data_IF_758585443176
#
_entry.id   IF_758585443176
#
_cell.length_a   1.000
_cell.length_b   1.000
_cell.length_c   1.000
_cell.angle_alpha   90.00
_cell.angle_beta   90.00
_cell.angle_gamma   90.00
#
_symmetry.space_group_name_H-M   'P 1'
#
loop_
_entity.id
_entity.type
_entity.pdbx_description
1 polymer ?
#
# COMPACT_ATOMS: atom_id res chain seq x y z
N UNK A 1 20.29 -22.36 8.05
CA UNK A 1 20.78 -21.30 6.83
C UNK A 1 19.43 -21.78 6.22
N UNK A 2 18.38 -22.76 6.37
CA UNK A 2 16.72 -23.34 5.57
C UNK A 2 15.88 -22.01 6.54
N UNK A 3 16.05 -21.78 7.22
CA UNK A 3 14.87 -20.57 7.86
C UNK A 3 15.11 -19.40 7.86
N UNK A 4 16.37 -19.22 7.77
CA UNK A 4 16.99 -17.44 6.72
C UNK A 4 16.27 -17.42 5.57
N UNK A 5 16.39 -18.65 4.51
CA UNK A 5 16.22 -18.04 3.30
C UNK A 5 14.84 -17.79 3.10
N UNK A 6 14.06 -18.76 4.27
CA UNK A 6 12.40 -18.79 4.30
C UNK A 6 11.96 -17.70 5.11
N UNK A 7 12.60 -17.05 5.90
CA UNK A 7 12.35 -15.86 6.07
C UNK A 7 12.40 -14.54 5.47
N UNK A 8 13.73 -14.55 4.29
CA UNK A 8 13.80 -13.54 3.16
C UNK A 8 12.66 -13.61 2.14
N UNK A 9 12.51 -14.81 1.80
CA UNK A 9 11.53 -14.89 0.76
C UNK A 9 10.21 -14.32 1.12
N UNK A 10 9.93 -14.81 2.68
CA UNK A 10 8.68 -13.60 3.51
C UNK A 10 8.99 -12.40 3.34
N UNK A 11 10.04 -11.36 3.29
CA UNK A 11 10.55 -10.47 3.29
C UNK A 11 10.29 -9.55 1.81
N UNK A 12 10.78 -10.50 0.86
CA UNK A 12 10.49 -10.08 -0.61
C UNK A 12 9.05 -10.13 -0.94
N UNK A 13 8.11 -11.35 -0.15
CA UNK A 13 6.67 -10.47 -0.60
C UNK A 13 5.95 -10.10 0.41
N UNK A 14 6.27 -9.58 1.77
CA UNK A 14 5.94 -8.14 2.23
C UNK A 14 6.25 -6.99 1.47
N UNK A 15 7.55 -6.97 1.07
CA UNK A 15 7.69 -5.85 -0.17
C UNK A 15 6.97 -5.33 -1.37
N UNK A 16 7.32 -6.65 -1.90
CA UNK A 16 5.91 -6.70 -2.95
C UNK A 16 5.15 -6.47 -2.67
N UNK A 17 3.86 -6.40 -1.88
CA UNK A 17 3.01 -6.40 -1.40
C UNK A 17 2.53 -4.92 -1.03
N UNK A 18 3.90 -4.57 -0.08
CA UNK A 18 3.63 -3.33 -0.05
C UNK A 18 3.72 -2.11 -1.47
N UNK A 19 4.39 -2.55 -2.03
CA UNK A 19 4.65 -1.71 -3.59
C UNK A 19 3.00 -1.61 -3.92
N UNK A 20 2.27 -2.97 -4.42
CA UNK A 20 1.48 -3.11 -4.49
C UNK A 20 0.28 -2.38 -4.10
N UNK A 21 0.26 -2.00 -2.56
CA UNK A 21 -0.91 -1.31 -1.80
C UNK A 21 -0.73 -0.02 -2.33
N UNK A 22 0.75 0.20 -1.96
CA UNK A 22 1.10 1.99 -2.57
C UNK A 22 0.80 2.42 -3.89
N UNK A 23 0.80 1.54 -4.83
CA UNK A 23 0.96 1.71 -6.46
C UNK A 23 -0.71 1.92 -6.33
N UNK A 24 -1.71 1.15 -5.61
CA UNK A 24 -2.93 1.63 -5.69
C UNK A 24 -3.59 2.73 -4.75
N UNK A 25 -2.48 3.29 -3.83
CA UNK A 25 -3.02 4.67 -3.22
C UNK A 25 -2.34 5.67 -4.46
N UNK A 26 -1.30 5.30 -4.60
CA UNK A 26 -1.08 6.24 -5.84
C UNK A 26 -2.12 7.12 -7.45
N UNK A 27 -2.36 5.63 -7.84
CA UNK A 27 -3.52 5.07 -8.55
C UNK A 27 -4.71 6.10 -8.29
N UNK A 28 -5.55 5.92 -7.03
CA UNK A 28 -6.37 6.74 -6.38
C UNK A 28 -6.30 8.38 -6.52
N UNK A 29 -5.01 8.48 -6.15
CA UNK A 29 -4.38 10.22 -5.96
C UNK A 29 -4.96 10.68 -6.92
N UNK A 30 -4.27 10.16 -9.05
CA UNK A 30 -3.68 10.40 -9.81
C UNK A 30 -5.44 10.53 -10.10
N UNK A 31 -6.23 9.53 -10.21
CA UNK A 31 -7.74 9.65 -10.60
C UNK A 31 -8.36 10.67 -10.17
N UNK A 32 -8.06 11.23 -9.18
CA UNK A 32 -9.16 12.15 -8.39
C UNK A 32 -8.50 13.49 -8.33
N UNK A 33 -7.11 13.59 -8.51
CA UNK A 33 -6.62 14.86 -9.26
C UNK A 33 -6.97 14.93 -10.66
N UNK A 34 -7.06 14.19 -11.66
CA UNK A 34 -7.01 13.86 -12.88
C UNK A 34 -8.91 14.41 -13.24
N UNK A 35 -9.84 13.73 -12.09
CA UNK A 35 -10.98 14.75 -12.31
C UNK A 35 -10.72 15.75 -11.48
N UNK A 36 -10.73 16.36 -10.51
CA UNK A 36 -10.73 17.93 -10.22
C UNK A 36 -9.82 19.00 -11.19
N UNK A 37 -9.24 18.31 -11.94
CA UNK A 37 -8.67 19.17 -13.18
C UNK A 37 -9.20 19.62 -14.63
N UNK A 38 -10.31 18.52 -14.28
CA UNK A 38 -11.46 19.05 -15.64
C UNK A 38 -11.87 20.13 -15.23
N UNK A 39 -12.11 21.10 -16.77
CA UNK A 39 -12.62 22.28 -16.84
C UNK A 39 -14.36 22.46 -16.61
N UNK A 40 -14.85 21.25 -16.69
CA UNK A 40 -16.20 20.58 -16.58
C UNK A 40 -17.05 20.12 -15.00
N UNK A 41 -15.98 20.26 -14.06
CA UNK A 41 -15.92 19.79 -13.02
C UNK A 41 -17.17 20.00 -12.48
N UNK A 42 -18.35 18.84 -12.19
CA UNK A 42 -19.46 19.15 -11.55
C UNK A 42 -19.48 18.50 -10.11
N UNK A 43 -20.96 19.20 -9.32
CA UNK A 43 -20.79 18.60 -7.95
C UNK A 43 -20.90 16.78 -7.49
N UNK A 44 -21.74 16.52 -8.72
CA UNK A 44 -21.97 14.85 -8.41
C UNK A 44 -20.53 14.23 -8.67
N UNK A 45 -19.76 14.85 -9.48
CA UNK A 45 -18.24 14.00 -9.47
C UNK A 45 -17.45 14.09 -8.42
N UNK A 46 -17.56 14.84 -7.51
CA UNK A 46 -16.85 15.33 -6.83
C UNK A 46 -17.68 14.45 -5.38
N UNK A 47 -18.58 14.80 -5.51
CA UNK A 47 -19.59 13.37 -4.74
C UNK A 47 -19.10 12.16 -4.51
N UNK A 48 -19.26 12.15 -5.80
CA UNK A 48 -18.60 10.13 -6.22
C UNK A 48 -17.27 10.29 -5.56
N UNK A 49 -16.13 10.95 -6.22
CA UNK A 49 -14.83 10.99 -5.42
C UNK A 49 -14.92 10.62 -3.88
N UNK A 50 -15.73 11.74 -2.92
CA UNK A 50 -15.76 11.46 -1.55
C UNK A 50 -16.56 10.59 -0.97
N UNK A 51 -17.13 9.65 -1.77
CA UNK A 51 -17.89 8.40 -1.73
C UNK A 51 -17.13 7.04 -1.87
N UNK A 52 -16.15 7.53 -2.32
CA UNK A 52 -14.91 6.72 -2.76
C UNK A 52 -14.33 6.34 -1.61
N UNK A 53 -14.43 5.11 -0.88
CA UNK A 53 -13.70 4.74 0.19
C UNK A 53 -13.08 3.78 0.14
N UNK A 54 -12.89 3.49 -1.55
CA UNK A 54 -11.28 1.75 -1.78
C UNK A 54 -10.18 2.70 -1.21
N UNK A 55 -9.85 3.72 -1.35
CA UNK A 55 -8.56 4.14 -1.26
C UNK A 55 -8.29 3.67 0.74
N UNK A 56 -8.98 3.81 1.55
CA UNK A 56 -9.51 3.79 2.73
C UNK A 56 -8.67 2.11 2.85
N UNK A 57 -9.57 1.01 1.96
CA UNK A 57 -9.23 -0.04 2.39
C UNK A 57 -7.30 -0.28 1.86
N UNK A 58 -7.25 0.46 1.05
CA UNK A 58 -5.33 0.46 0.23
C UNK A 58 -4.93 0.58 1.40
N UNK A 59 -5.20 2.12 2.65
CA UNK A 59 -4.04 2.43 3.29
C UNK A 59 -4.18 1.23 4.40
N UNK A 60 -5.26 0.51 4.89
CA UNK A 60 -5.47 -0.26 5.73
C UNK A 60 -4.27 -1.65 5.50
N UNK A 61 -4.35 -1.95 3.75
CA UNK A 61 -3.76 -2.84 3.13
C UNK A 61 -2.02 -2.68 4.00
N UNK A 62 -1.51 -1.50 3.05
CA UNK A 62 -0.79 -0.74 3.18
C UNK A 62 0.05 -0.73 4.55
N UNK A 63 -0.90 -0.52 5.73
CA UNK A 63 -0.28 -0.08 6.87
C UNK A 63 0.49 -1.74 7.84
N UNK A 64 -0.88 -2.63 6.71
CA UNK A 64 -0.72 -3.88 7.56
C UNK A 64 0.64 -4.59 7.30
N UNK A 65 1.06 -4.60 5.62
CA UNK A 65 1.76 -4.71 4.83
C UNK A 65 3.10 -4.53 5.59
N UNK A 66 3.15 -3.26 5.59
CA UNK A 66 3.73 -1.88 6.61
C UNK A 66 4.57 -2.65 7.77
N UNK A 67 3.75 -3.31 8.58
CA UNK A 67 4.22 -4.01 9.88
C UNK A 67 4.33 -5.50 9.85
N UNK A 68 3.94 -6.00 8.70
CA UNK A 68 4.75 -7.57 8.59
C UNK A 68 6.03 -7.52 8.02
N UNK A 69 7.01 -6.38 7.20
CA UNK A 69 7.79 -6.18 7.10
C UNK A 69 8.90 -5.44 8.11
N UNK A 70 8.37 -4.21 8.49
CA UNK A 70 8.97 -4.34 9.90
C UNK A 70 8.99 -5.22 11.16
N UNK A 71 8.08 -6.65 10.92
CA UNK A 71 8.13 -7.05 12.49
C UNK A 71 9.35 -8.41 11.86
N UNK A 72 9.37 -8.52 10.53
CA UNK A 72 10.17 -9.42 9.75
C UNK A 72 11.52 -8.88 10.02
N UNK A 73 11.76 -7.66 9.35
CA UNK A 73 13.53 -7.38 8.95
C UNK A 73 13.73 -7.81 10.94
N UNK A 74 12.80 -7.11 11.57
CA UNK A 74 13.21 -7.06 12.82
C UNK A 74 13.82 -8.31 13.42
N UNK A 75 13.25 -9.23 12.95
CA UNK A 75 13.57 -11.10 13.65
C UNK A 75 14.80 -11.23 12.48
N UNK A 76 15.01 -10.86 11.45
CA UNK A 76 16.12 -10.86 10.60
C UNK A 76 17.43 -10.06 11.59
N UNK A 77 17.11 -9.29 11.82
CA UNK A 77 17.98 -8.53 12.37
C UNK A 77 18.82 -8.94 13.59
N UNK A 78 17.60 -9.90 14.34
CA UNK A 78 18.00 -10.69 15.51
C UNK A 78 18.98 -11.69 15.47
N UNK A 79 18.61 -12.62 14.20
CA UNK A 79 19.37 -13.85 13.96
C UNK A 79 20.54 -13.49 13.12
N UNK A 80 20.84 -12.57 12.72
CA UNK A 80 22.52 -12.12 12.03
C UNK A 80 23.48 -11.44 13.15
N UNK A 81 22.66 -11.33 14.58
CA UNK A 81 24.04 -11.48 16.24
C UNK A 81 23.89 -12.32 16.67
#
# INVERSE_FOLDING_TARGET
MRDLETLMLFIDDDLRETGLALARVEQYLVRTLGVLERPDVRRRDVHALAADQEVLDHLDVLNETLESLRRRMARLAARLK
#
